data_IF_881928671685
#
_entry.id   IF_881928671685
#
_cell.length_a   1.000
_cell.length_b   1.000
_cell.length_c   1.000
_cell.angle_alpha   90.00
_cell.angle_beta   90.00
_cell.angle_gamma   90.00
#
_symmetry.space_group_name_H-M   'P 1'
#
loop_
_entity.id
_entity.type
_entity.pdbx_description
1 polymer ?
#
# COMPACT_ATOMS: atom_id res chain seq x y z
N UNK A 1 -16.11 7.89 2.13
CA UNK A 1 -15.00 7.81 2.89
C UNK A 1 -14.75 9.31 2.78
N UNK A 2 -13.62 9.18 4.29
CA UNK A 2 -13.32 10.70 4.21
C UNK A 2 -11.71 10.79 3.27
N UNK A 3 -11.62 11.50 2.65
CA UNK A 3 -10.08 11.45 2.54
C UNK A 3 -9.48 12.53 3.13
N UNK A 4 -8.12 11.73 4.07
CA UNK A 4 -7.04 13.07 4.35
C UNK A 4 -6.12 12.91 3.43
N UNK A 5 -5.16 14.03 4.04
CA UNK A 5 -3.87 14.31 3.56
C UNK A 5 -2.89 14.00 4.95
N UNK A 6 -1.81 13.29 5.34
CA UNK A 6 -1.20 13.21 6.53
C UNK A 6 0.21 12.47 6.31
N UNK A 7 0.56 13.22 7.91
CA UNK A 7 2.29 13.03 7.64
C UNK A 7 2.06 11.61 8.20
N UNK A 8 3.44 10.36 7.37
CA UNK A 8 3.24 9.71 7.70
C UNK A 8 5.15 9.37 8.34
N UNK A 9 5.68 9.99 9.44
CA UNK A 9 6.87 10.58 9.93
C UNK A 9 7.11 11.83 9.13
N UNK A 10 7.84 11.49 7.97
CA UNK A 10 7.87 12.26 7.34
C UNK A 10 7.92 12.81 5.96
N UNK A 11 7.23 11.91 6.09
CA UNK A 11 6.34 11.28 3.91
C UNK A 11 4.84 11.90 4.19
N UNK A 12 4.44 12.95 3.16
CA UNK A 12 2.93 13.13 3.42
C UNK A 12 2.23 11.71 2.68
N UNK A 13 1.40 11.46 3.40
CA UNK A 13 0.07 10.11 2.13
C UNK A 13 -0.98 10.84 1.92
N UNK A 14 -1.47 10.35 0.85
CA UNK A 14 -2.92 10.87 0.47
C UNK A 14 -3.90 9.35 0.80
N UNK A 15 -4.81 9.28 1.87
CA UNK A 15 -5.42 8.23 3.18
C UNK A 15 -7.37 8.68 2.40
N UNK A 16 -7.55 6.78 2.75
CA UNK A 16 -8.94 7.57 2.79
C UNK A 16 -9.51 6.08 3.36
N UNK A 17 -10.52 7.06 4.66
CA UNK A 17 -10.71 6.16 5.80
C UNK A 17 -12.61 6.32 6.06
N UNK A 18 -13.04 5.20 6.06
CA UNK A 18 -14.47 4.86 6.47
C UNK A 18 -14.64 5.50 7.74
N UNK A 19 -13.63 5.14 8.88
CA UNK A 19 -13.63 6.24 10.21
C UNK A 19 -14.96 5.15 11.01
N UNK A 20 -15.70 4.20 10.59
CA UNK A 20 -16.60 3.16 11.33
C UNK A 20 -15.99 2.04 11.19
N UNK A 21 -15.92 1.30 12.34
CA UNK A 21 -16.01 0.08 13.04
C UNK A 21 -14.56 -0.43 13.91
N UNK A 22 -15.17 -1.45 14.85
CA UNK A 22 -14.29 -1.68 15.67
C UNK A 22 -13.06 -2.64 15.41
N UNK A 23 -13.14 -3.10 14.12
CA UNK A 23 -11.92 -3.75 13.53
C UNK A 23 -11.80 -3.40 12.51
N UNK A 24 -10.39 -2.80 12.12
CA UNK A 24 -10.07 -1.89 10.59
C UNK A 24 -9.30 -2.93 9.70
N UNK A 25 -9.06 -2.78 8.31
CA UNK A 25 -8.42 -2.99 7.45
C UNK A 25 -7.85 -2.23 6.17
N UNK A 26 -6.91 -2.46 6.49
CA UNK A 26 -5.79 -1.23 5.28
C UNK A 26 -5.94 -2.42 3.77
N UNK A 27 -5.93 -1.61 3.12
CA UNK A 27 -5.58 -1.94 1.54
C UNK A 27 -4.84 -1.29 0.96
N UNK A 28 -3.92 -2.36 0.65
CA UNK A 28 -2.31 -2.05 0.07
C UNK A 28 -2.48 -2.32 -1.52
N UNK A 29 -2.86 -1.04 -2.57
CA UNK A 29 -2.31 -1.31 -3.51
C UNK A 29 -1.22 -2.07 -4.65
N UNK A 30 -1.27 -2.33 -6.22
CA UNK A 30 -0.28 -2.94 -6.46
C UNK A 30 1.09 -2.21 -7.22
N UNK A 31 2.10 -2.16 -7.87
CA UNK A 31 2.70 -1.50 -8.56
C UNK A 31 2.04 -0.77 -9.51
N UNK A 32 2.49 0.22 -9.80
CA UNK A 32 1.85 1.54 -10.79
C UNK A 32 0.29 1.82 -10.88
N UNK A 33 -0.15 0.96 -9.71
CA UNK A 33 -1.81 1.27 -9.30
C UNK A 33 -2.02 2.98 -8.29
N UNK A 34 -3.11 3.34 -8.14
CA UNK A 34 -3.42 3.44 -6.72
C UNK A 34 -4.50 2.76 -5.85
N UNK A 35 -5.16 3.79 -4.62
CA UNK A 35 -5.93 3.39 -3.77
C UNK A 35 -7.66 3.44 -4.15
N UNK A 36 -7.71 3.89 -5.38
CA UNK A 36 -8.67 4.19 -6.39
C UNK A 36 -9.88 2.50 -6.91
N UNK A 37 -8.29 1.77 -6.82
CA UNK A 37 -8.81 0.56 -7.07
C UNK A 37 -9.50 -0.23 -6.49
N UNK A 38 -9.17 -0.12 -4.86
CA UNK A 38 -10.23 -0.65 -4.07
C UNK A 38 -11.79 -0.20 -3.72
N UNK A 39 -12.32 0.66 -4.40
CA UNK A 39 -13.15 1.80 -4.23
C UNK A 39 -14.59 0.91 -4.15
N UNK A 40 -14.56 -0.52 -4.83
CA UNK A 40 -15.85 -1.41 -4.99
C UNK A 40 -15.28 -2.69 -3.91
N UNK A 41 -14.35 -2.70 -3.09
CA UNK A 41 -14.06 -3.67 -2.24
C UNK A 41 -14.40 -2.77 -1.09
N UNK A 42 -14.37 -1.24 -0.98
CA UNK A 42 -14.42 -0.68 0.03
C UNK A 42 -16.18 -0.76 0.24
N UNK A 43 -16.97 -0.63 -0.83
CA UNK A 43 -18.51 -0.38 -0.33
C UNK A 43 -18.76 -1.89 -0.26
N UNK A 44 -18.19 -3.20 -0.29
CA UNK A 44 -18.32 -4.44 0.47
C UNK A 44 -18.11 -4.54 1.55
N UNK A 45 -17.01 -3.82 2.03
CA UNK A 45 -16.28 -4.03 3.57
C UNK A 45 -16.63 -3.19 4.46
N UNK A 46 -17.12 -2.07 3.82
CA UNK A 46 -17.33 -0.80 4.74
C UNK A 46 -18.32 -1.30 5.83
N UNK A 47 -19.24 -2.33 5.65
CA UNK A 47 -20.76 -2.33 6.44
C UNK A 47 -20.27 -3.23 7.47
N UNK A 48 -19.22 -3.90 7.73
CA UNK A 48 -18.19 -4.95 8.48
C UNK A 48 -17.22 -4.04 9.56
N UNK A 49 -16.68 -3.49 8.82
CA UNK A 49 -15.10 -3.48 9.02
C UNK A 49 -14.67 -2.05 9.16
N UNK A 50 -14.17 -1.24 9.31
CA UNK A 50 -13.14 0.09 9.31
C UNK A 50 -12.28 0.21 8.18
N UNK A 51 -12.67 0.66 6.85
CA UNK A 51 -11.48 0.27 6.03
C UNK A 51 -10.67 1.40 5.97
N UNK A 52 -9.41 1.22 5.68
CA UNK A 52 -8.13 2.48 5.17
C UNK A 52 -7.86 1.96 3.55
N UNK A 53 -7.75 2.79 3.01
CA UNK A 53 -6.91 2.82 1.74
C UNK A 53 -6.47 3.86 1.96
N UNK A 54 -4.74 3.65 1.49
CA UNK A 54 -3.64 4.66 0.99
C UNK A 54 -3.37 4.31 0.17
N UNK A 55 -2.66 5.64 -0.72
CA UNK A 55 -1.48 5.95 -2.07
C UNK A 55 0.04 5.36 -1.10
N UNK A 56 0.78 4.64 -1.88
CA UNK A 56 2.00 4.21 -1.41
C UNK A 56 2.47 4.77 -1.80
N UNK A 57 4.02 5.32 -1.24
CA UNK A 57 4.56 6.84 -1.50
C UNK A 57 5.19 6.57 -3.04
N UNK A 58 4.75 7.47 -3.93
CA UNK A 58 5.56 7.43 -5.52
C UNK A 58 3.99 6.95 -6.17
N UNK A 59 3.18 6.44 -5.60
CA UNK A 59 2.15 5.93 -6.45
C UNK A 59 1.10 7.18 -5.88
N UNK A 60 0.00 7.29 -7.31
CA UNK A 60 -1.42 7.75 -7.13
C UNK A 60 -1.15 9.53 -6.92
N UNK A 61 -1.78 10.32 -6.15
CA UNK A 61 -1.27 11.50 -6.24
C UNK A 61 0.23 11.70 -5.40
N UNK A 62 0.98 12.03 -6.46
CA UNK A 62 2.83 12.20 -6.19
C UNK A 62 2.89 12.83 -4.92
N UNK A 63 4.17 11.75 -4.29
CA UNK A 63 4.65 12.24 -3.02
C UNK A 63 6.04 12.44 -3.78
N UNK A 64 6.50 13.34 -3.13
CA UNK A 64 8.29 12.87 -3.42
C UNK A 64 8.49 12.86 -1.85
N UNK A 65 9.54 11.36 -1.98
CA UNK A 65 9.95 11.30 -0.85
C UNK A 65 11.37 10.70 -1.30
N UNK A 66 11.61 9.55 -1.60
CA UNK A 66 13.35 8.27 -2.48
C UNK A 66 12.75 8.40 -4.23
N UNK A 67 13.83 8.28 -4.96
CA UNK A 67 13.75 7.71 -5.96
C UNK A 67 13.12 6.25 -5.80
N UNK A 68 13.96 5.55 -5.05
CA UNK A 68 13.66 3.91 -5.19
C UNK A 68 12.94 3.80 -3.86
N UNK A 69 12.11 3.34 -3.35
CA UNK A 69 11.22 2.95 -2.38
C UNK A 69 11.39 1.49 -2.02
N UNK A 70 11.77 0.93 -0.92
CA UNK A 70 12.03 -0.33 -0.83
C UNK A 70 10.93 -1.02 0.37
N UNK A 71 10.61 -2.33 0.23
CA UNK A 71 9.42 -2.72 1.25
C UNK A 71 9.34 -2.41 2.36
N UNK A 72 10.11 -2.08 3.17
CA UNK A 72 10.68 -1.64 4.65
C UNK A 72 10.13 -0.46 4.65
N UNK A 73 10.65 0.94 3.86
CA UNK A 73 10.14 1.98 3.72
C UNK A 73 8.67 2.27 3.98
N UNK A 74 8.21 1.34 2.47
CA UNK A 74 6.68 1.35 2.34
C UNK A 74 6.13 0.80 3.69
N UNK A 75 6.56 -0.12 4.33
CA UNK A 75 5.83 -0.85 5.38
C UNK A 75 5.63 0.17 6.45
N UNK A 76 7.07 0.89 6.65
CA UNK A 76 7.30 1.87 8.18
C UNK A 76 6.74 3.35 7.63
N UNK A 77 6.03 3.58 6.54
CA UNK A 77 5.32 4.40 6.00
C UNK A 77 3.56 3.94 6.35
N UNK A 78 3.22 3.06 5.91
CA UNK A 78 1.74 2.78 6.41
C UNK A 78 1.69 2.40 8.01
N UNK A 79 2.36 1.76 8.55
CA UNK A 79 2.41 1.96 9.69
C UNK A 79 2.37 2.95 10.47
N UNK A 80 3.42 4.11 10.14
CA UNK A 80 3.25 5.49 10.76
C UNK A 80 2.02 6.11 10.07
N UNK A 81 1.08 5.97 8.91
CA UNK A 81 -0.19 6.66 8.63
C UNK A 81 -1.39 5.68 9.45
N UNK A 82 -1.07 4.75 9.94
CA UNK A 82 -2.23 3.60 11.12
C UNK A 82 -1.85 4.47 12.20
N UNK A 83 -0.51 4.54 12.55
CA UNK A 83 -0.65 5.61 14.12
C UNK A 83 -1.11 6.73 13.84
N UNK A 84 -1.01 7.49 12.84
CA UNK A 84 -1.72 8.78 13.05
C UNK A 84 -3.26 9.07 12.91
N UNK A 85 -3.77 8.10 12.33
CA UNK A 85 -4.74 7.86 12.37
C UNK A 85 -5.37 7.19 13.91
N UNK A 86 -4.92 7.00 14.66
CA UNK A 86 -5.31 6.44 16.02
C UNK A 86 -5.58 4.91 16.02
N UNK A 87 -5.08 4.04 15.53
CA UNK A 87 -5.43 2.66 14.73
C UNK A 87 -4.12 2.09 14.63
N UNK A 88 -4.50 1.09 16.40
CA UNK A 88 -3.08 1.06 16.66
C UNK A 88 -2.65 -0.97 16.14
N UNK A 89 -4.27 -1.52 15.76
CA UNK A 89 -4.13 -3.00 15.23
C UNK A 89 -5.13 -2.84 13.85
N UNK A 90 -4.51 -3.78 13.25
CA UNK A 90 -5.08 -3.90 11.97
C UNK A 90 -4.66 -5.14 11.44
N UNK A 91 -5.67 -5.56 10.66
CA UNK A 91 -5.53 -6.78 9.46
C UNK A 91 -4.79 -5.68 8.08
N UNK A 92 -3.80 -6.41 7.23
CA UNK A 92 -3.35 -5.87 6.13
C UNK A 92 -4.16 -6.47 4.71
N UNK A 93 -4.28 -5.92 4.01
CA UNK A 93 -4.44 -6.95 2.45
C UNK A 93 -3.52 -6.19 1.74
N UNK A 94 -2.97 -7.34 1.23
CA UNK A 94 -1.91 -6.33 -0.22
C UNK A 94 -2.07 -7.43 -1.71
N UNK A 95 -2.02 -6.60 -2.34
CA UNK A 95 -2.70 -7.08 -3.74
C UNK A 95 -1.41 -6.81 -4.52
N UNK A 96 -0.44 -7.73 -5.14
CA UNK A 96 0.47 -7.69 -6.09
C UNK A 96 1.57 -7.51 -5.13
N UNK A 97 2.58 -5.83 -5.58
CA UNK A 97 3.48 -5.34 -5.08
C UNK A 97 3.26 -5.23 -3.40
N UNK A 98 1.70 -4.57 -3.23
CA UNK A 98 0.96 -4.16 -1.73
C UNK A 98 1.05 -5.61 -0.84
N UNK A 99 1.99 -6.84 -1.37
CA UNK A 99 1.23 -8.45 -0.76
C UNK A 99 2.64 -8.33 -0.14
N UNK A 100 3.88 -7.71 -0.90
CA UNK A 100 4.87 -7.40 -0.14
C UNK A 100 5.42 -6.58 0.98
N UNK A 101 4.88 -5.36 0.61
CA UNK A 101 4.60 -4.64 1.56
C UNK A 101 3.77 -4.72 2.63
N UNK A 102 2.58 -5.65 2.63
CA UNK A 102 2.21 -6.25 4.06
C UNK A 102 2.45 -6.86 4.49
N UNK A 103 3.65 -7.96 4.07
CA UNK A 103 4.48 -8.92 4.75
C UNK A 103 5.59 -7.79 5.46
N UNK A 104 5.76 -7.06 5.06
CA UNK A 104 7.14 -6.18 5.42
C UNK A 104 6.42 -5.53 6.58
N UNK A 105 5.29 -5.04 6.96
CA UNK A 105 4.78 -4.67 7.87
C UNK A 105 4.26 -5.40 9.07
N UNK A 106 3.86 -6.68 8.47
CA UNK A 106 3.58 -7.83 9.38
C UNK A 106 5.11 -8.15 10.31
N UNK A 107 6.56 -8.51 9.58
CA UNK A 107 7.50 -8.67 10.09
C UNK A 107 8.14 -7.24 10.89
N UNK A 108 7.82 -6.22 10.82
CA UNK A 108 8.89 -5.07 11.37
C UNK A 108 7.67 -4.47 12.46
N UNK A 109 6.52 -4.91 12.31
CA UNK A 109 5.58 -4.08 12.86
C UNK A 109 4.60 -5.44 13.43
N UNK A 110 4.79 -6.51 14.36
CA UNK A 110 4.09 -7.70 14.40
C UNK A 110 3.01 -7.45 15.32
N UNK A 111 3.24 -6.38 16.25
CA UNK A 111 2.13 -6.15 17.62
C UNK A 111 0.68 -5.15 16.67
N UNK A 112 1.06 -4.40 15.63
CA UNK A 112 0.50 -4.00 15.03
C UNK A 112 -1.00 -4.85 13.98
N UNK A 113 0.01 -5.61 13.76
CA UNK A 113 -1.27 -6.50 12.57
C UNK A 113 -1.80 -7.71 13.19
N UNK A 114 -3.34 -7.68 13.29
CA UNK A 114 -3.78 -8.89 13.42
C UNK A 114 -4.39 -9.59 12.66
N UNK A 115 -4.06 -9.63 11.11
CA UNK A 115 -3.95 -10.80 10.26
C UNK A 115 -3.40 -10.24 9.02
N UNK A 116 -3.35 -11.27 7.87
CA UNK A 116 -2.61 -10.57 6.53
C UNK A 116 -3.49 -11.70 5.21
N UNK A 117 -3.63 -11.04 4.26
CA UNK A 117 -4.20 -11.54 3.51
C UNK A 117 -3.57 -11.01 1.90
N UNK A 118 -3.00 -12.22 1.24
CA UNK A 118 -2.47 -11.88 -0.22
C UNK A 118 -3.52 -12.18 -1.10
N UNK A 119 -3.84 -11.16 -2.08
CA UNK A 119 -4.35 -11.18 -3.15
C UNK A 119 -2.87 -11.17 -4.64
N UNK A 120 -3.49 -11.82 -5.62
CA UNK A 120 -2.25 -12.32 -6.18
C UNK A 120 -0.82 -11.84 -6.04
N UNK A 121 -0.25 -12.14 -5.07
CA UNK A 121 0.83 -11.84 -4.61
C UNK A 121 1.40 -13.60 -4.40
N UNK A 122 2.96 -13.62 -3.79
CA UNK A 122 3.51 -14.61 -2.87
C UNK A 122 4.08 -14.45 -1.65
N UNK A 123 4.67 -14.61 -1.08
CA UNK A 123 5.46 -14.36 -0.15
C UNK A 123 6.96 -15.25 -0.05
N UNK A 124 7.02 -15.56 -1.66
CA UNK A 124 8.66 -15.65 -2.32
C UNK A 124 9.20 -14.36 -3.30
N UNK A 125 10.88 -14.38 -2.59
CA UNK A 125 11.46 -13.57 -3.58
C UNK A 125 11.19 -13.60 -4.60
N UNK A 126 11.35 -12.35 -5.53
CA UNK A 126 11.40 -12.57 -7.02
C UNK A 126 12.26 -13.36 -7.64
N UNK A 127 11.82 -14.32 -9.01
CA UNK A 127 12.89 -15.34 -9.71
C UNK A 127 13.82 -14.05 -10.40
N UNK A 128 14.44 -14.19 -10.73
CA UNK A 128 15.40 -13.37 -11.77
C UNK A 128 15.34 -12.69 -12.97
N UNK A 129 14.12 -13.55 -13.35
CA UNK A 129 13.66 -13.12 -14.54
C UNK A 129 12.53 -12.13 -14.00
N UNK A 130 12.07 -12.18 -12.88
CA UNK A 130 11.30 -11.26 -12.59
C UNK A 130 11.90 -9.78 -12.24
N UNK A 131 13.03 -10.14 -11.72
CA UNK A 131 13.75 -8.74 -10.99
C UNK A 131 14.15 -7.87 -12.85
N UNK A 132 14.46 -8.80 -13.35
CA UNK A 132 15.00 -8.24 -14.50
C UNK A 132 13.78 -7.39 -15.17
N UNK A 133 12.43 -7.96 -15.18
CA UNK A 133 11.17 -7.48 -15.72
C UNK A 133 10.76 -5.90 -15.12
N UNK A 134 11.38 -6.23 -13.71
CA UNK A 134 11.12 -4.80 -12.93
C UNK A 134 12.47 -3.90 -13.04
N UNK A 135 13.55 -3.93 -13.62
CA UNK A 135 14.22 -3.30 -13.79
C UNK A 135 14.17 -2.46 -14.76
N UNK A 136 13.51 -3.43 -16.09
CA UNK A 136 13.33 -2.88 -17.66
C UNK A 136 11.85 -1.58 -17.09
N UNK A 137 10.80 -2.33 -16.21
CA UNK A 137 10.00 -1.65 -16.14
C UNK A 137 10.02 -0.39 -15.30
N UNK A 138 11.16 0.01 -14.53
CA UNK A 138 11.90 1.26 -13.71
C UNK A 138 12.44 1.96 -14.96
N UNK A 139 12.89 1.21 -16.19
CA UNK A 139 13.79 2.44 -16.94
C UNK A 139 12.42 3.02 -17.93
N UNK A 140 11.57 2.17 -18.36
CA UNK A 140 10.51 2.73 -19.07
C UNK A 140 10.00 3.81 -17.98
N UNK A 141 9.66 3.79 -17.10
CA UNK A 141 8.93 4.40 -16.22
C UNK A 141 10.10 6.25 -16.32
N UNK A 142 11.36 6.09 -15.82
CA UNK A 142 12.20 7.12 -15.84
C UNK A 142 11.94 7.82 -17.34
N UNK A 143 11.66 7.07 -17.97
CA UNK A 143 12.33 7.76 -19.72
C UNK A 143 10.72 8.23 -19.89
N UNK A 144 10.00 8.44 -19.55
CA UNK A 144 8.43 9.23 -19.33
C UNK A 144 7.40 8.29 -20.27
N UNK A 145 7.93 7.08 -20.36
CA UNK A 145 7.11 6.10 -21.25
C UNK A 145 6.11 5.36 -19.91
N UNK A 146 5.35 5.79 -19.91
CA UNK A 146 4.28 4.96 -18.70
C UNK A 146 3.42 4.40 -19.11
N UNK A 147 2.55 4.96 -20.45
CA UNK A 147 2.07 4.60 -21.37
C UNK A 147 2.32 3.27 -21.41
N UNK A 148 3.47 2.46 -21.82
CA UNK A 148 3.85 1.28 -22.29
C UNK A 148 3.89 0.66 -21.43
N UNK A 149 3.06 1.18 -20.21
CA UNK A 149 3.30 -0.07 -18.75
C UNK A 149 1.30 -0.02 -18.57
N UNK A 150 0.59 0.75 -18.93
CA UNK A 150 -0.38 0.70 -18.72
C UNK A 150 -1.64 -0.45 -19.80
N UNK A 151 -0.45 -1.05 -20.84
CA UNK A 151 -0.99 -1.97 -21.63
C UNK A 151 -1.37 -3.74 -20.83
#
# INVERSE_FOLDING_TARGET
>A
MIEKFLMAGDTPMHVADTEHGDRCVVLLHGYLESMIVWDEFVDLLKKDVRVVTLDLPGHGIPTIADEVHTMEYLADCVASAMEALGIKRYSVVGHSMGGYVALAVCERHPQAVAGVVLLHSTPNADSEEKKKNREREIAIVKSGKKELLAK
#
